data_IF_562907150377
#
_entry.id   IF_562907150377
#
_cell.length_a   1.000
_cell.length_b   1.000
_cell.length_c   1.000
_cell.angle_alpha   90.00
_cell.angle_beta   90.00
_cell.angle_gamma   90.00
#
_symmetry.space_group_name_H-M   'P 1'
#
loop_
_entity.id
_entity.type
_entity.pdbx_description
1 polymer ?
#
# COMPACT_ATOMS: atom_id res chain seq x y z
N UNK A 1 -11.30 -18.69 3.13
CA UNK A 1 -10.33 -18.31 3.83
C UNK A 1 -10.29 -16.88 4.18
N UNK A 2 -9.72 -16.72 5.17
CA UNK A 2 -9.97 -15.68 6.15
C UNK A 2 -8.79 -14.67 4.74
N UNK A 3 -9.22 -13.47 5.23
CA UNK A 3 -8.02 -11.93 4.40
C UNK A 3 -7.16 -12.02 5.28
N UNK A 4 -5.69 -11.89 4.34
CA UNK A 4 -4.32 -12.18 5.28
C UNK A 4 -4.70 -10.85 6.32
N UNK A 5 -4.49 -10.74 7.23
CA UNK A 5 -4.40 -9.41 8.33
C UNK A 5 -3.19 -7.86 7.58
N UNK A 6 -3.99 -7.34 7.23
CA UNK A 6 -3.02 -5.68 6.55
C UNK A 6 -1.72 -6.03 7.14
N UNK A 7 -1.84 -6.06 8.35
CA UNK A 7 -0.33 -5.95 8.88
C UNK A 7 0.68 -6.73 8.52
N UNK A 8 0.28 -7.81 8.31
CA UNK A 8 1.48 -9.37 7.09
C UNK A 8 1.82 -8.74 5.85
N UNK A 9 0.36 -8.20 5.11
CA UNK A 9 0.65 -7.83 4.20
C UNK A 9 2.34 -6.78 4.07
N UNK A 10 1.83 -5.66 4.91
CA UNK A 10 2.26 -4.44 4.82
C UNK A 10 3.80 -5.05 5.44
N UNK A 11 4.19 -6.11 6.38
CA UNK A 11 5.13 -6.50 6.64
C UNK A 11 5.97 -7.52 5.29
N UNK A 12 5.50 -8.29 4.57
CA UNK A 12 5.60 -8.90 3.19
C UNK A 12 6.33 -8.16 2.28
N UNK A 13 5.45 -6.62 2.28
CA UNK A 13 5.68 -5.70 1.19
C UNK A 13 7.15 -5.11 1.91
N UNK A 14 7.19 -4.99 3.30
CA UNK A 14 8.62 -3.82 3.49
C UNK A 14 9.61 -3.73 2.80
N UNK A 15 10.16 -5.11 2.34
CA UNK A 15 11.90 -4.98 1.73
C UNK A 15 11.43 -4.37 0.42
N UNK A 16 10.36 -4.68 -0.52
CA UNK A 16 10.21 -3.83 -1.75
C UNK A 16 10.41 -2.83 -1.74
N UNK A 17 10.79 -2.39 -3.44
CA UNK A 17 11.09 -0.79 -3.74
C UNK A 17 9.77 -0.53 -3.73
N UNK A 18 9.89 0.89 -3.29
CA UNK A 18 8.28 1.83 -3.45
C UNK A 18 7.71 1.79 -4.52
N UNK A 19 8.15 1.22 -6.03
CA UNK A 19 7.09 1.18 -7.22
C UNK A 19 6.63 0.08 -6.86
N UNK A 20 7.44 -0.92 -6.40
CA UNK A 20 6.66 -2.29 -6.40
C UNK A 20 5.25 -2.55 -5.11
N UNK A 21 5.61 -1.88 -3.87
CA UNK A 21 4.84 -1.76 -3.06
C UNK A 21 3.70 -0.94 -3.89
N UNK A 22 3.67 -0.20 -4.14
CA UNK A 22 2.50 0.95 -4.94
C UNK A 22 1.57 -0.22 -5.46
N UNK A 23 2.44 -1.18 -6.44
CA UNK A 23 1.76 -1.76 -7.46
C UNK A 23 0.93 -3.19 -6.58
N UNK A 24 1.51 -3.39 -5.89
CA UNK A 24 1.40 -4.52 -4.70
C UNK A 24 0.04 -4.43 -4.32
N UNK A 25 -0.52 -3.00 -3.38
CA UNK A 25 -1.10 -2.64 -3.02
C UNK A 25 -2.31 -2.11 -3.65
N UNK A 26 -2.23 -1.60 -4.95
CA UNK A 26 -3.24 -1.02 -6.33
C UNK A 26 -3.77 -2.68 -6.43
N UNK A 27 -3.05 -3.68 -6.56
CA UNK A 27 -3.55 -5.15 -6.63
C UNK A 27 -4.58 -5.67 -5.87
N UNK A 28 -4.20 -5.50 -4.57
CA UNK A 28 -5.35 -5.61 -3.87
C UNK A 28 -6.71 -4.90 -3.46
N UNK A 29 -6.27 -3.74 -3.63
CA UNK A 29 -7.30 -2.37 -3.33
C UNK A 29 -8.19 -2.76 -4.79
N UNK A 30 -7.98 -3.70 -6.04
CA UNK A 30 -8.66 -3.78 -7.20
C UNK A 30 -9.46 -5.15 -7.20
N UNK A 31 -9.02 -6.30 -6.20
CA UNK A 31 -9.48 -6.96 -5.64
C UNK A 31 -10.94 -7.27 -4.33
N UNK A 32 -11.08 -5.89 -3.84
CA UNK A 32 -11.45 -5.66 -2.45
C UNK A 32 -12.62 -4.58 -3.11
N UNK A 33 -14.19 -4.88 -1.98
CA UNK A 33 -15.19 -4.58 -2.59
C UNK A 33 -14.89 -3.09 -1.91
N UNK A 34 -15.74 -2.26 -2.87
CA UNK A 34 -15.43 -0.84 -3.06
C UNK A 34 -15.62 0.06 -1.61
N UNK A 35 -16.70 -0.54 -0.69
CA UNK A 35 -16.57 0.17 0.69
C UNK A 35 -16.08 -0.28 1.62
N UNK A 36 -15.52 -1.99 1.40
CA UNK A 36 -14.80 -2.23 2.86
C UNK A 36 -13.94 -1.31 3.69
N UNK A 37 -14.34 -1.85 5.03
CA UNK A 37 -13.00 -1.38 5.81
C UNK A 37 -11.63 -1.94 5.01
N UNK A 38 -11.10 -2.58 4.94
CA UNK A 38 -10.14 -3.20 4.73
C UNK A 38 -9.75 -2.27 3.11
N UNK A 39 -10.36 -2.11 2.00
CA UNK A 39 -10.27 -1.09 1.28
C UNK A 39 -9.31 0.23 1.72
N UNK A 40 -10.24 0.86 2.65
CA UNK A 40 -9.76 1.81 3.12
C UNK A 40 -8.61 1.89 3.49
N UNK A 41 -8.29 0.96 4.62
CA UNK A 41 -7.28 0.55 5.16
C UNK A 41 -5.80 0.41 3.63
N UNK A 42 -6.27 0.08 2.56
CA UNK A 42 -5.15 -0.29 1.97
C UNK A 42 -5.09 0.98 0.95
N UNK A 43 -5.82 1.82 0.70
CA UNK A 43 -6.00 3.15 -0.11
C UNK A 43 -4.80 4.31 1.04
N UNK A 44 -5.00 4.12 2.44
CA UNK A 44 -4.32 4.28 3.19
C UNK A 44 -2.84 4.42 3.22
N UNK A 45 -2.14 3.02 3.49
CA UNK A 45 -1.02 2.47 3.53
C UNK A 45 -0.40 2.96 1.78
N UNK A 46 -1.47 2.77 0.58
CA UNK A 46 -0.55 3.48 -0.54
C UNK A 46 -0.44 4.87 -0.41
N UNK A 47 -1.18 5.41 0.31
CA UNK A 47 -0.93 6.58 0.10
C UNK A 47 0.11 7.59 0.74
N UNK A 48 0.27 6.52 1.87
CA UNK A 48 1.94 6.63 2.61
C UNK A 48 2.63 6.73 2.12
N UNK A 49 3.17 5.35 1.50
CA UNK A 49 3.70 4.78 0.27
C UNK A 49 4.10 5.90 -0.67
N UNK A 50 3.28 6.38 -1.21
CA UNK A 50 3.14 7.50 -2.51
C UNK A 50 3.82 9.08 -1.83
N UNK A 51 3.51 9.23 -0.42
CA UNK A 51 4.09 10.47 0.37
C UNK A 51 5.28 10.19 0.30
N UNK A 52 5.71 9.50 0.75
CA UNK A 52 7.40 8.95 1.31
C UNK A 52 8.15 8.97 -0.01
N UNK A 53 7.51 8.32 -1.31
CA UNK A 53 8.44 8.99 -1.97
C UNK A 53 8.60 10.34 -2.33
N UNK A 54 7.19 10.91 -2.97
CA UNK A 54 6.94 12.89 -3.11
C UNK A 54 8.40 13.25 -2.15
N UNK A 55 8.32 12.98 -1.02
CA UNK A 55 9.24 13.62 0.18
C UNK A 55 10.36 13.23 -0.14
N UNK A 56 10.80 12.62 -0.37
CA UNK A 56 12.11 11.82 -0.68
C UNK A 56 12.85 12.36 -2.33
N UNK A 57 11.80 12.65 -3.00
CA UNK A 57 12.27 12.97 -3.93
C UNK A 57 12.36 14.76 -3.79
N UNK A 58 11.45 15.43 -3.44
CA UNK A 58 11.58 17.23 -2.99
C UNK A 58 13.24 17.27 -2.08
N UNK A 59 13.34 16.20 -1.22
CA UNK A 59 14.69 16.58 -0.72
C UNK A 59 15.71 16.37 -1.47
N UNK A 60 15.40 15.81 -2.37
CA UNK A 60 16.64 15.93 -3.41
C UNK A 60 17.00 16.42 -4.76
N UNK A 61 15.61 17.21 -5.20
CA UNK A 61 15.42 18.40 -5.61
C UNK A 61 16.39 19.65 -5.10
#
# INVERSE_FOLDING_TARGET
MKPTPLHEVIRRIRPLAPIHKAAHLRGLIASEKKRSIRRIMLEEALKDVVNKQLKKEVRLS
#
